data_IF_422102384813
#
_entry.id   IF_422102384813
#
_cell.length_a   1.000
_cell.length_b   1.000
_cell.length_c   1.000
_cell.angle_alpha   90.00
_cell.angle_beta   90.00
_cell.angle_gamma   90.00
#
_symmetry.space_group_name_H-M   'P 1'
#
loop_
_entity.id
_entity.type
_entity.pdbx_description
1 polymer ?
#
# COMPACT_ATOMS: atom_id res chain seq x y z
N UNK A 1 9.05 -11.99 -8.99
CA UNK A 1 7.88 -12.81 -9.65
C UNK A 1 6.51 -11.99 -8.63
N UNK A 2 5.66 -11.93 -9.13
CA UNK A 2 4.45 -11.48 -8.66
C UNK A 2 3.37 -12.53 -8.46
N UNK A 3 2.72 -12.35 -7.09
CA UNK A 3 2.12 -13.06 -6.72
C UNK A 3 0.90 -12.61 -6.78
N UNK A 4 -0.61 -13.28 -6.49
CA UNK A 4 -1.60 -12.61 -6.60
C UNK A 4 -2.67 -13.17 -5.91
N UNK A 5 -3.05 -12.74 -4.72
CA UNK A 5 -4.19 -13.05 -3.70
C UNK A 5 -6.26 -13.04 -4.58
N UNK A 6 -6.88 -13.68 -4.90
CA UNK A 6 -7.97 -13.52 -5.27
C UNK A 6 -9.08 -13.82 -4.16
N UNK A 7 -10.12 -12.86 -4.33
CA UNK A 7 -11.49 -13.04 -3.05
C UNK A 7 -11.20 -12.61 -1.51
N UNK A 8 -10.65 -11.52 -1.77
CA UNK A 8 -10.20 -10.39 -0.45
C UNK A 8 -11.65 -9.41 -0.39
N UNK A 9 -12.47 -9.49 0.61
CA UNK A 9 -14.01 -8.77 0.55
C UNK A 9 -13.65 -7.66 0.81
N UNK A 10 -12.70 -6.43 -0.13
CA UNK A 10 -12.26 -5.13 0.23
C UNK A 10 -13.32 -4.24 0.42
N UNK A 11 -14.07 -3.47 1.27
CA UNK A 11 -14.93 -2.46 1.06
C UNK A 11 -14.61 -1.35 0.65
N UNK A 12 -15.42 -0.37 0.29
CA UNK A 12 -14.92 1.27 0.34
C UNK A 12 -14.44 1.75 2.11
N UNK A 13 -15.05 0.86 2.62
CA UNK A 13 -14.57 1.57 3.98
C UNK A 13 -13.27 1.11 4.47
N UNK A 14 -12.45 0.03 3.95
CA UNK A 14 -11.00 -0.14 3.95
C UNK A 14 -10.15 0.61 3.01
N UNK A 15 -11.07 1.32 2.22
CA UNK A 15 -10.11 1.77 1.13
C UNK A 15 -8.15 2.69 1.99
N UNK A 16 -9.10 3.77 2.80
CA UNK A 16 -7.88 4.50 3.93
C UNK A 16 -7.07 3.86 4.42
N UNK A 17 -7.62 3.08 5.14
CA UNK A 17 -6.31 1.83 6.18
C UNK A 17 -5.76 0.91 5.23
N UNK A 18 -6.39 1.02 3.99
CA UNK A 18 -5.05 -0.18 2.60
C UNK A 18 -4.28 0.62 2.29
N UNK A 19 -4.65 1.96 1.87
CA UNK A 19 -3.83 2.91 1.33
C UNK A 19 -2.26 3.53 2.11
N UNK A 20 -2.80 3.33 3.56
CA UNK A 20 -1.93 3.57 4.42
C UNK A 20 -1.10 2.05 4.99
N UNK A 21 -1.58 1.61 4.98
CA UNK A 21 -0.69 -0.18 5.35
C UNK A 21 -0.04 -0.16 4.10
N UNK A 22 -0.65 0.26 2.93
CA UNK A 22 0.63 -0.14 1.44
C UNK A 22 1.57 0.26 1.87
N UNK A 23 1.16 2.03 1.86
CA UNK A 23 2.22 2.91 1.92
C UNK A 23 3.27 2.39 3.24
N UNK A 24 2.88 1.72 4.29
CA UNK A 24 3.53 1.66 5.50
C UNK A 24 4.58 -0.06 5.20
N UNK A 25 3.95 -1.16 4.68
CA UNK A 25 4.36 -1.82 3.79
C UNK A 25 5.96 -1.31 2.86
N UNK A 26 5.85 -0.46 2.19
CA UNK A 26 6.77 -0.17 1.21
C UNK A 26 8.01 0.46 1.59
N UNK A 27 7.65 1.38 2.88
CA UNK A 27 8.17 2.37 2.95
C UNK A 27 9.63 1.95 3.03
N UNK A 28 11.20 2.26 2.93
CA UNK A 28 12.25 2.38 3.05
C UNK A 28 12.48 1.92 4.17
N UNK A 29 13.37 1.03 4.79
CA UNK A 29 13.65 0.06 5.80
C UNK A 29 12.23 0.15 6.82
N UNK A 30 11.15 -0.32 6.26
CA UNK A 30 9.92 -0.71 6.08
C UNK A 30 9.57 -1.96 6.37
N UNK A 31 8.79 -2.79 6.73
CA UNK A 31 8.95 -4.40 7.11
C UNK A 31 8.76 -5.11 6.28
N UNK A 32 8.07 -5.12 4.78
CA UNK A 32 8.93 -6.17 3.71
C UNK A 32 10.50 -5.57 3.19
N UNK A 33 10.67 -4.31 3.65
CA UNK A 33 12.43 -4.00 2.79
C UNK A 33 13.17 -4.55 3.79
N UNK A 34 12.92 -4.30 5.54
CA UNK A 34 13.42 -5.39 6.19
C UNK A 34 13.54 -7.21 6.38
N UNK A 35 12.49 -7.27 6.07
CA UNK A 35 12.50 -8.74 5.70
C UNK A 35 12.97 -9.47 5.13
N UNK A 36 13.03 -8.45 3.60
CA UNK A 36 13.26 -9.75 2.15
C UNK A 36 14.80 -8.81 1.58
N UNK A 37 14.71 -7.29 1.71
CA UNK A 37 16.15 -6.78 1.47
C UNK A 37 16.91 -6.52 1.80
N UNK A 38 16.99 -6.33 3.51
CA UNK A 38 18.40 -6.16 4.62
C UNK A 38 18.57 -7.71 4.78
N UNK A 39 17.61 -8.52 5.03
CA UNK A 39 18.08 -9.92 4.94
C UNK A 39 18.61 -10.93 3.66
N UNK A 40 18.98 -10.01 2.43
CA UNK A 40 19.63 -10.31 1.06
C UNK A 40 18.88 -11.36 0.79
N UNK A 41 17.70 -11.41 0.59
CA UNK A 41 16.82 -12.63 -0.13
C UNK A 41 16.60 -11.84 -1.46
N UNK A 42 16.09 -10.46 -1.60
CA UNK A 42 15.46 -9.95 -2.81
C UNK A 42 15.77 -8.27 -2.84
N UNK A 43 16.40 -7.79 -4.33
CA UNK A 43 16.96 -6.82 -3.89
C UNK A 43 15.53 -5.75 -3.79
N UNK A 44 14.23 -6.04 -4.44
CA UNK A 44 12.90 -5.68 -4.26
C UNK A 44 11.63 -6.22 -4.16
N UNK A 45 11.12 -5.80 -3.12
CA UNK A 45 9.80 -6.02 -2.61
C UNK A 45 8.60 -5.08 -2.11
N UNK A 46 7.39 -5.27 -3.15
CA UNK A 46 6.60 -4.61 -2.79
C UNK A 46 4.82 -4.88 -2.86
N UNK A 47 4.38 -4.36 -1.97
CA UNK A 47 2.88 -4.92 -1.85
C UNK A 47 1.89 -3.85 -2.25
N UNK A 48 1.02 -4.05 -2.77
CA UNK A 48 -0.23 -3.87 -3.83
C UNK A 48 -1.77 -4.13 -3.73
N UNK A 49 -2.40 -3.13 -3.87
CA UNK A 49 -3.81 -3.70 -4.03
C UNK A 49 -4.55 -3.31 -5.17
N UNK A 50 -5.32 -3.82 -5.88
CA UNK A 50 -7.08 -3.84 -6.68
C UNK A 50 -8.01 -3.78 -6.50
N UNK A 51 -8.58 -2.47 -6.13
CA UNK A 51 -10.06 -2.87 -5.70
C UNK A 51 -10.67 -3.15 -6.64
N UNK A 52 -10.23 -3.07 -7.90
CA UNK A 52 -11.59 -3.94 -8.90
C UNK A 52 -11.36 -5.11 -9.25
N UNK A 53 -10.17 -5.39 -9.00
CA UNK A 53 -9.66 -7.09 -9.53
C UNK A 53 -10.43 -7.87 -7.73
N UNK A 54 -10.12 -6.97 -6.88
CA UNK A 54 -10.50 -7.54 -5.32
C UNK A 54 -9.41 -8.14 -5.31
N UNK A 55 -7.60 -7.67 -5.54
CA UNK A 55 -6.60 -8.56 -5.54
C UNK A 55 -5.51 -7.71 -4.78
N UNK A 56 -5.00 -8.93 -3.87
CA UNK A 56 -3.38 -8.09 -2.96
C UNK A 56 -2.44 -8.98 -3.84
N UNK A 57 -1.51 -7.86 -3.89
CA UNK A 57 -0.50 -8.17 -5.17
C UNK A 57 0.67 -8.12 -4.12
N UNK A 58 2.02 -9.35 -4.36
CA UNK A 58 2.93 -9.28 -3.23
C UNK A 58 3.97 -9.36 -5.05
N UNK A 59 4.84 -8.28 -4.99
CA UNK A 59 5.48 -8.52 -5.81
C UNK A 59 7.41 -8.57 -5.69
N UNK A 60 7.99 -9.76 -5.57
CA UNK A 60 9.40 -9.98 -5.78
C UNK A 60 10.48 -9.75 -6.57
N UNK A 61 11.35 -8.74 -6.43
CA UNK A 61 12.35 -8.80 -7.70
C UNK A 61 13.88 -8.03 -7.61
N UNK A 62 14.22 -8.86 -8.42
CA UNK A 62 16.22 -9.91 -8.61
C UNK A 62 16.14 -10.55 -7.39
N UNK A 63 15.58 -11.52 -6.97
CA UNK A 63 16.19 -12.53 -6.15
C UNK A 63 16.50 -13.83 -6.68
N UNK A 64 17.69 -14.09 -5.84
CA UNK A 64 18.18 -15.49 -6.42
C UNK A 64 17.38 -16.55 -5.65
N UNK A 65 16.57 -16.47 -4.36
CA UNK A 65 16.26 -17.71 -3.61
C UNK A 65 14.78 -17.04 -3.23
N UNK A 66 13.91 -17.66 -4.07
CA UNK A 66 12.28 -16.99 -4.53
C UNK A 66 11.68 -17.37 -3.14
N UNK A 67 11.63 -18.87 -3.12
CA UNK A 67 11.05 -19.74 -1.66
C UNK A 67 11.32 -18.80 -0.20
N UNK A 68 12.91 -18.73 -0.25
CA UNK A 68 13.36 -17.58 1.05
C UNK A 68 12.94 -16.22 1.23
N UNK A 69 12.28 -15.31 0.28
CA UNK A 69 12.15 -14.49 -0.14
C UNK A 69 10.74 -14.36 -0.15
N UNK A 70 9.92 -15.21 -0.35
CA UNK A 70 7.99 -15.29 -0.33
C UNK A 70 8.17 -15.89 1.13
N UNK A 71 8.77 -16.89 1.39
CA UNK A 71 8.57 -17.22 3.14
C UNK A 71 8.95 -16.06 4.55
N UNK A 72 9.89 -15.10 3.77
CA UNK A 72 9.95 -14.26 4.89
C UNK A 72 9.15 -13.12 4.64
N UNK A 73 8.89 -13.10 3.69
CA UNK A 73 7.50 -11.51 3.96
C UNK A 73 6.62 -12.25 4.15
N UNK A 74 6.05 -13.58 3.58
CA UNK A 74 4.43 -13.53 4.06
C UNK A 74 4.79 -13.83 6.07
N UNK A 75 6.05 -14.22 6.32
CA UNK A 75 6.01 -14.40 7.75
C UNK A 75 5.98 -13.06 8.26
N UNK A 76 6.54 -11.83 7.72
CA UNK A 76 6.48 -10.49 8.21
C UNK A 76 4.70 -10.12 8.12
N UNK A 77 4.25 -10.51 7.13
CA UNK A 77 3.06 -10.13 6.86
C UNK A 77 2.11 -11.07 8.22
N UNK A 78 1.95 -12.45 8.34
CA UNK A 78 1.58 -12.88 9.24
C UNK A 78 1.37 -12.22 10.70
N UNK A 79 3.01 -12.13 10.93
CA UNK A 79 3.06 -11.13 12.21
C UNK A 79 2.56 -10.17 12.77
N UNK A 80 2.39 -9.10 11.29
CA UNK A 80 1.78 -7.77 11.53
C UNK A 80 0.45 -8.13 11.71
N UNK A 81 -0.05 -8.59 10.72
CA UNK A 81 -1.73 -9.05 10.69
C UNK A 81 -1.82 -9.35 12.38
N UNK A 82 -1.12 -10.82 12.67
CA UNK A 82 -1.93 -11.10 13.84
C UNK A 82 -1.45 -10.94 14.85
N UNK A 83 -0.45 -9.38 14.68
CA UNK A 83 -0.24 -8.56 15.90
C UNK A 83 0.69 -8.89 17.46
N UNK A 84 1.61 -10.07 16.54
CA UNK A 84 2.94 -10.36 17.24
C UNK A 84 3.63 -9.06 17.14
N UNK A 85 3.76 -8.26 16.59
CA UNK A 85 4.88 -7.12 16.46
C UNK A 85 3.96 -5.69 16.45
N UNK A 86 4.19 -4.99 17.50
CA UNK A 86 3.43 -3.61 17.28
C UNK A 86 3.53 -2.98 16.12
N UNK A 87 2.75 -2.26 15.87
CA UNK A 87 3.33 -1.01 14.72
C UNK A 87 4.21 0.38 15.27
N UNK A 88 5.16 0.49 14.36
CA UNK A 88 6.16 1.39 14.47
C UNK A 88 5.09 3.00 14.51
N UNK A 89 4.73 3.79 15.53
CA UNK A 89 3.97 4.85 15.45
C UNK A 89 4.54 6.17 14.60
N UNK A 90 5.93 5.93 14.46
CA UNK A 90 6.64 7.05 13.81
C UNK A 90 6.36 6.62 12.29
N UNK A 91 6.99 5.33 11.73
CA UNK A 91 6.54 4.72 10.42
C UNK A 91 5.22 4.91 10.19
N UNK A 92 4.36 4.72 11.17
CA UNK A 92 3.10 4.50 10.67
C UNK A 92 2.33 6.04 10.42
N UNK A 93 2.92 7.40 10.59
CA UNK A 93 2.77 8.50 10.89
C UNK A 93 3.48 9.33 9.43
N UNK A 94 4.59 8.43 8.84
CA UNK A 94 5.41 8.87 8.20
C UNK A 94 4.78 8.26 7.21
N UNK A 95 3.84 6.87 7.27
CA UNK A 95 3.32 6.40 5.82
C UNK A 95 2.45 7.21 5.48
N UNK A 96 1.45 7.84 6.22
CA UNK A 96 0.29 8.23 6.33
C UNK A 96 0.51 9.52 5.61
N UNK A 97 1.24 10.38 6.12
CA UNK A 97 1.93 11.35 5.00
C UNK A 97 2.52 11.22 3.83
N UNK A 98 3.21 10.32 3.53
CA UNK A 98 3.87 9.50 2.70
C UNK A 98 2.19 9.46 1.38
N UNK A 99 1.38 9.01 1.80
CA UNK A 99 0.33 8.44 1.04
C UNK A 99 -0.41 9.57 0.66
N UNK A 100 -0.47 10.57 1.95
CA UNK A 100 -1.29 12.08 1.57
C UNK A 100 -0.13 12.69 0.62
N UNK A 101 0.97 13.11 0.26
CA UNK A 101 1.69 13.47 -0.63
C UNK A 101 1.43 12.76 -1.61
N UNK A 102 1.78 11.06 -1.72
CA UNK A 102 1.37 10.84 -2.95
C UNK A 102 0.24 10.89 -3.88
N UNK A 103 -1.22 10.98 -2.80
CA UNK A 103 -2.45 11.69 -3.73
C UNK A 103 -2.25 13.24 -4.16
N UNK A 104 -1.93 13.79 -3.57
CA UNK A 104 -1.60 15.22 -3.94
C UNK A 104 -0.53 15.46 -5.19
N UNK A 105 0.33 14.74 -5.65
CA UNK A 105 1.25 14.81 -6.21
C UNK A 105 0.49 14.02 -7.71
N UNK A 106 -0.29 13.05 -7.58
CA UNK A 106 -1.88 13.25 -8.59
C UNK A 106 -2.69 14.65 -9.05
N UNK A 107 -2.37 15.54 -8.55
CA UNK A 107 -3.28 16.53 -8.97
C UNK A 107 -2.22 17.71 -8.81
N UNK A 108 -1.21 17.93 -8.65
CA UNK A 108 -0.46 18.97 -8.90
C UNK A 108 -0.30 19.78 -9.84
N UNK A 109 -0.23 19.54 -11.10
CA UNK A 109 0.17 19.79 -12.75
C UNK A 109 -1.43 19.78 -13.38
N UNK A 110 -1.60 20.26 -14.20
CA UNK A 110 -2.73 20.65 -15.24
C UNK A 110 -3.04 19.44 -15.90
N UNK A 111 -1.36 18.80 -15.97
CA UNK A 111 -1.60 17.18 -16.89
C UNK A 111 -1.82 16.04 -15.79
N UNK A 112 -1.31 15.77 -14.84
CA UNK A 112 -1.95 14.99 -13.91
C UNK A 112 -3.55 15.19 -13.59
N UNK A 113 -4.22 16.14 -13.35
CA UNK A 113 -5.17 16.75 -13.08
C UNK A 113 -5.85 15.97 -14.26
N UNK A 114 -5.66 16.44 -15.48
CA UNK A 114 -6.27 15.86 -16.37
C UNK A 114 -6.43 14.40 -16.25
N UNK A 115 -5.53 13.59 -16.70
CA UNK A 115 -5.34 12.08 -16.33
C UNK A 115 -6.22 11.79 -15.42
N UNK A 116 -6.16 12.42 -14.25
CA UNK A 116 -7.42 11.89 -13.41
C UNK A 116 -8.79 11.87 -13.42
N UNK A 117 -9.17 13.07 -14.14
CA UNK A 117 -10.35 13.46 -14.68
C UNK A 117 -10.82 12.44 -15.55
N UNK A 118 -10.03 12.14 -16.62
CA UNK A 118 -9.89 11.30 -18.14
C UNK A 118 -10.37 9.87 -17.52
N UNK A 119 -9.63 9.28 -16.09
CA UNK A 119 -9.56 8.13 -15.61
C UNK A 119 -10.82 7.90 -15.15
N UNK A 120 -11.45 9.31 -14.29
CA UNK A 120 -12.57 9.13 -13.58
C UNK A 120 -13.40 8.74 -14.40
N UNK A 121 -13.53 9.73 -15.73
CA UNK A 121 -14.83 9.81 -16.68
C UNK A 121 -14.81 8.72 -16.87
N UNK A 122 -13.53 7.64 -17.42
CA UNK A 122 -13.66 6.49 -18.38
C UNK A 122 -14.25 5.04 -17.37
N UNK A 123 -13.93 5.12 -15.56
CA UNK A 123 -14.41 4.35 -14.89
C UNK A 123 -15.52 4.53 -14.30
N UNK A 124 -16.16 5.43 -14.06
CA UNK A 124 -17.66 6.36 -14.05
C UNK A 124 -17.76 6.23 -12.43
N UNK A 125 -15.90 6.58 -11.96
CA UNK A 125 -15.64 7.32 -10.60
C UNK A 125 -16.35 8.76 -10.54
N UNK A 126 -16.58 8.86 -9.08
CA UNK A 126 -16.88 10.81 -8.60
C UNK A 126 -15.51 11.27 -8.38
N UNK A 127 -15.41 12.22 -9.04
CA UNK A 127 -14.37 13.12 -8.69
C UNK A 127 -14.05 13.63 -6.96
N UNK A 128 -15.52 13.76 -6.56
CA UNK A 128 -15.69 14.52 -5.21
C UNK A 128 -14.95 13.70 -4.64
N UNK A 129 -14.91 11.95 -4.08
CA UNK A 129 -14.50 10.84 -3.59
C UNK A 129 -12.85 10.97 -3.54
N UNK A 130 -12.22 11.82 -5.07
CA UNK A 130 -10.86 11.90 -4.60
C UNK A 130 -10.82 13.17 -3.60
N UNK A 131 -11.53 14.25 -3.30
CA UNK A 131 -11.31 14.80 -1.97
C UNK A 131 -11.72 14.49 -0.60
N UNK A 132 -12.77 13.89 -1.12
CA UNK A 132 -13.25 13.27 0.24
C UNK A 132 -12.08 12.11 0.71
N UNK A 133 -11.63 11.54 0.25
CA UNK A 133 -10.19 10.77 0.45
C UNK A 133 -9.52 11.30 1.32
N UNK A 134 -9.06 12.84 0.51
CA UNK A 134 -7.97 13.34 1.23
C UNK A 134 -8.35 13.70 2.41
N UNK A 135 -9.51 14.34 2.73
CA UNK A 135 -9.66 15.06 3.58
C UNK A 135 -9.93 14.03 5.20
N UNK A 136 -10.47 12.47 4.56
CA UNK A 136 -10.65 11.51 5.84
C UNK A 136 -9.40 10.68 5.92
N UNK A 137 -8.22 10.95 5.06
CA UNK A 137 -6.89 10.74 5.35
C UNK A 137 -6.06 11.57 6.38
N UNK A 138 -6.48 12.98 6.22
CA UNK A 138 -5.99 13.90 7.37
C UNK A 138 -6.49 13.53 8.32
N UNK A 139 -8.29 12.99 8.40
CA UNK A 139 -8.52 13.05 9.83
C UNK A 139 -8.22 11.62 10.59
N UNK A 140 -7.80 10.59 9.91
CA UNK A 140 -7.36 9.38 10.14
C UNK A 140 -6.56 8.93 11.50
N UNK A 141 -7.19 8.11 12.47
CA UNK A 141 -6.36 8.14 13.37
C UNK A 141 -6.01 6.70 13.79
N UNK A 142 -4.87 6.23 13.68
CA UNK A 142 -5.03 4.87 14.56
C UNK A 142 -4.87 4.92 15.52
N UNK A 143 -6.10 4.14 16.08
CA UNK A 143 -5.94 3.43 17.78
C UNK A 143 -5.71 2.25 17.83
N UNK A 144 -4.58 2.29 18.40
CA UNK A 144 -4.34 1.03 18.73
C UNK A 144 -5.41 -0.40 19.62
#
# INVERSE_FOLDING_TARGET
YILRWSNCSIDKNDLIPLLIFTTYMNLENGPLWTACRTSGHAYGVSYDFDLTSNTILLAIEQCSEVTLAYDSAMKMIDRLINRQIPLDDKRFLASKNSTLCSLIEHINTLGKATNVCLKSYLNDFNLDMYQHILDELKLFKYNE
#
